data_IF_599455410380
#
_entry.id   IF_599455410380
#
_cell.length_a   1.000
_cell.length_b   1.000
_cell.length_c   1.000
_cell.angle_alpha   90.00
_cell.angle_beta   90.00
_cell.angle_gamma   90.00
#
_symmetry.space_group_name_H-M   'P 1'
#
loop_
_entity.id
_entity.type
_entity.pdbx_description
1 polymer ?
#
# COMPACT_ATOMS: atom_id res chain seq x y z
N UNK A 1 -9.38 -18.29 -26.28
CA UNK A 1 -8.64 -18.44 -27.76
C UNK A 1 -7.42 -17.12 -26.80
N UNK A 2 -6.18 -18.20 -26.41
CA UNK A 2 -4.89 -17.34 -25.69
C UNK A 2 -4.66 -15.59 -26.73
N UNK A 3 -4.16 -14.78 -25.95
CA UNK A 3 -3.77 -13.54 -26.57
C UNK A 3 -2.03 -13.64 -25.81
N UNK A 4 -1.62 -13.17 -26.32
CA UNK A 4 0.20 -13.28 -26.77
C UNK A 4 0.24 -11.63 -26.73
N UNK A 5 0.45 -10.77 -25.44
CA UNK A 5 1.56 -9.79 -25.70
C UNK A 5 2.98 -9.78 -25.61
N UNK A 6 3.37 -8.52 -26.99
CA UNK A 6 4.54 -8.51 -27.30
C UNK A 6 5.51 -7.39 -26.87
N UNK A 7 6.00 -7.45 -25.86
CA UNK A 7 6.48 -6.53 -25.19
C UNK A 7 7.61 -6.08 -26.05
N UNK A 8 7.32 -4.49 -26.95
CA UNK A 8 7.58 -3.52 -27.65
C UNK A 8 9.08 -2.03 -26.79
N UNK A 9 10.07 -2.85 -27.18
CA UNK A 9 11.27 -1.89 -26.41
C UNK A 9 11.44 -0.59 -27.55
N UNK A 10 11.20 0.52 -26.64
CA UNK A 10 10.70 2.03 -27.36
C UNK A 10 12.35 2.49 -27.08
N UNK A 11 13.24 2.22 -27.73
CA UNK A 11 15.10 3.17 -27.64
C UNK A 11 14.59 4.55 -27.94
N UNK A 12 14.69 5.72 -27.44
CA UNK A 12 14.89 7.17 -27.56
C UNK A 12 15.38 8.07 -27.11
N UNK A 13 16.86 8.23 -27.38
CA UNK A 13 17.77 9.19 -28.23
C UNK A 13 18.43 10.32 -27.52
N UNK A 14 19.73 10.32 -27.03
CA UNK A 14 20.33 11.54 -26.86
C UNK A 14 20.91 12.21 -27.70
N UNK A 15 21.23 13.76 -27.81
CA UNK A 15 21.18 14.37 -26.64
C UNK A 15 21.19 16.35 -26.81
N UNK A 16 21.68 16.76 -25.92
CA UNK A 16 21.82 18.29 -25.29
C UNK A 16 20.55 19.54 -25.79
N UNK A 17 20.04 19.96 -24.94
CA UNK A 17 19.84 21.50 -24.45
C UNK A 17 19.87 21.61 -22.93
N UNK A 18 20.59 22.74 -22.86
CA UNK A 18 20.98 23.25 -20.92
C UNK A 18 19.64 23.38 -20.71
N UNK A 19 19.41 22.73 -19.29
CA UNK A 19 18.02 23.25 -18.43
C UNK A 19 18.03 22.30 -16.86
N UNK A 20 19.42 22.71 -16.22
CA UNK A 20 19.14 22.28 -15.22
C UNK A 20 18.41 22.72 -13.96
N UNK A 21 16.81 22.47 -14.25
CA UNK A 21 15.85 22.43 -13.47
C UNK A 21 17.05 21.09 -12.19
N UNK A 22 16.65 21.84 -11.09
CA UNK A 22 16.93 20.90 -9.79
C UNK A 22 15.81 19.44 -10.08
N UNK A 23 15.99 18.31 -10.41
CA UNK A 23 15.19 17.50 -10.68
C UNK A 23 14.75 16.98 -9.07
N UNK A 24 13.65 17.62 -8.62
CA UNK A 24 12.92 17.05 -7.40
C UNK A 24 11.95 15.81 -7.93
N UNK A 25 12.59 14.76 -8.32
CA UNK A 25 12.25 14.31 -9.69
C UNK A 25 10.50 13.50 -8.83
N UNK A 26 9.37 13.93 -9.61
CA UNK A 26 8.42 13.62 -9.46
C UNK A 26 7.96 12.55 -9.57
N UNK A 27 8.47 11.70 -8.15
CA UNK A 27 7.94 10.49 -7.65
C UNK A 27 6.14 11.37 -7.35
N UNK A 28 4.99 11.15 -8.03
CA UNK A 28 4.03 10.98 -7.81
C UNK A 28 3.67 9.67 -7.23
N UNK A 29 4.80 9.25 -5.88
CA UNK A 29 4.45 7.98 -5.26
C UNK A 29 2.96 8.73 -4.64
N UNK A 30 1.94 7.61 -5.24
CA UNK A 30 0.53 7.67 -4.42
C UNK A 30 0.85 7.49 -3.27
N UNK A 31 0.95 8.54 -2.66
CA UNK A 31 0.66 8.67 -1.16
C UNK A 31 -0.66 7.65 -0.16
N UNK A 32 -0.11 6.69 0.16
CA UNK A 32 -1.20 5.65 0.33
C UNK A 32 -1.39 5.94 1.83
N UNK A 33 -2.91 5.95 2.58
CA UNK A 33 -2.63 6.92 3.99
C UNK A 33 -3.74 5.82 4.44
N UNK A 34 -2.83 5.47 5.61
CA UNK A 34 -3.47 4.79 6.48
C UNK A 34 -4.67 5.10 6.76
N UNK A 35 -5.77 4.46 7.26
CA UNK A 35 -7.44 4.46 7.30
C UNK A 35 -7.39 4.30 9.28
N UNK A 36 -6.54 3.90 9.75
CA UNK A 36 -6.42 3.69 11.16
C UNK A 36 -5.89 5.64 12.02
N UNK A 37 -4.71 5.82 11.27
CA UNK A 37 -4.13 6.88 12.08
C UNK A 37 -3.89 8.45 10.89
N UNK A 38 -4.64 8.25 9.64
CA UNK A 38 -4.65 9.15 8.80
C UNK A 38 -3.49 9.29 7.99
N UNK A 39 -2.16 9.22 8.72
CA UNK A 39 -0.70 9.09 8.42
C UNK A 39 -0.45 8.46 6.94
N UNK A 40 0.26 9.21 5.97
CA UNK A 40 1.11 8.80 4.77
C UNK A 40 2.24 7.51 5.05
N UNK A 41 1.63 6.30 5.00
CA UNK A 41 2.34 5.16 4.39
C UNK A 41 3.42 4.94 3.67
N UNK A 42 4.51 5.40 4.05
CA UNK A 42 6.10 4.97 3.07
C UNK A 42 6.57 4.19 3.63
N UNK A 43 6.00 3.17 4.29
CA UNK A 43 6.86 1.78 4.85
C UNK A 43 6.62 0.58 3.22
N UNK A 44 7.25 -0.07 3.86
CA UNK A 44 7.66 -1.45 2.47
C UNK A 44 6.68 -1.79 2.78
N UNK A 45 6.15 -2.30 4.13
CA UNK A 45 4.81 -3.35 4.23
C UNK A 45 3.44 -2.03 4.92
N UNK A 46 2.21 -2.18 3.79
CA UNK A 46 1.18 -2.21 4.26
C UNK A 46 0.48 -3.29 3.82
N UNK A 47 -0.91 -2.97 4.76
CA UNK A 47 -1.95 -4.41 4.41
C UNK A 47 -3.29 -3.48 4.40
N UNK A 48 -3.65 -4.25 3.23
CA UNK A 48 -5.18 -4.11 2.62
C UNK A 48 -6.09 -4.99 3.54
N UNK A 49 -6.89 -3.62 4.14
CA UNK A 49 -8.11 -4.34 4.65
C UNK A 49 -9.42 -3.95 4.36
N UNK A 50 -10.51 -4.42 4.15
CA UNK A 50 -11.72 -3.79 3.52
C UNK A 50 -11.42 -3.00 2.51
N UNK A 51 -10.95 -2.91 1.66
CA UNK A 51 -10.73 -1.63 0.48
C UNK A 51 -9.79 -0.48 0.79
N UNK A 52 -9.05 -0.41 2.03
CA UNK A 52 -8.43 0.25 2.99
C UNK A 52 -6.86 -0.13 3.34
N UNK A 53 -6.13 0.54 3.40
CA UNK A 53 -4.86 0.49 3.30
C UNK A 53 -4.59 0.85 4.94
N UNK A 54 -3.81 0.13 5.48
CA UNK A 54 -3.42 0.40 7.15
C UNK A 54 -1.47 -0.01 7.08
N UNK A 55 -1.25 0.58 8.49
CA UNK A 55 -0.01 -0.04 8.47
C UNK A 55 0.34 -0.94 9.71
N UNK A 56 1.33 -1.69 9.42
CA UNK A 56 1.23 -3.10 10.03
C UNK A 56 0.95 -3.21 11.49
N UNK A 57 1.52 -2.04 12.36
CA UNK A 57 1.52 -1.92 13.73
C UNK A 57 -0.15 -1.16 13.66
N UNK A 58 -1.11 -0.30 12.71
CA UNK A 58 -2.10 -0.16 13.35
C UNK A 58 -3.29 -0.94 13.46
N UNK A 59 -2.72 -1.87 12.23
CA UNK A 59 -4.06 -3.07 12.21
C UNK A 59 -3.92 -4.21 13.71
N UNK A 60 -4.81 -3.60 14.56
CA UNK A 60 -4.52 -4.37 16.02
C UNK A 60 -6.08 -4.61 16.13
N UNK A 61 -6.49 -6.08 16.89
CA UNK A 61 -7.14 -6.34 17.58
C UNK A 61 -8.07 -4.96 18.40
N UNK A 62 -10.03 -4.95 17.90
CA UNK A 62 -10.32 -3.58 19.06
C UNK A 62 -10.20 -4.97 20.32
N UNK A 63 -10.50 -5.98 20.35
CA UNK A 63 -10.97 -7.28 21.75
C UNK A 63 -9.54 -6.86 22.70
N UNK A 64 -8.40 -7.58 22.16
CA UNK A 64 -7.41 -7.85 22.52
C UNK A 64 -6.28 -7.12 22.31
N UNK A 65 -6.09 -6.17 21.62
CA UNK A 65 -4.73 -5.22 21.37
C UNK A 65 -4.04 -5.83 20.69
N UNK A 66 -3.91 -6.90 19.86
CA UNK A 66 -3.09 -7.63 19.04
C UNK A 66 -2.67 -7.36 18.09
N UNK A 67 -1.34 -6.82 17.41
CA UNK A 67 -1.45 -6.74 16.11
C UNK A 67 -1.74 -7.97 15.21
N UNK A 68 -1.80 -7.39 14.23
CA UNK A 68 -2.51 -8.51 13.32
C UNK A 68 -1.99 -8.53 11.89
N UNK A 69 -0.67 -8.74 12.01
CA UNK A 69 0.41 -9.27 10.23
C UNK A 69 -0.01 -9.81 9.64
N UNK A 70 -0.37 -11.35 10.41
CA UNK A 70 -0.82 -12.10 9.05
C UNK A 70 -2.21 -12.35 8.53
N UNK A 71 -2.71 -12.30 9.97
CA UNK A 71 -4.17 -12.91 9.14
C UNK A 71 -4.96 -12.11 10.59
N UNK A 72 -5.43 -10.86 9.42
CA UNK A 72 -6.57 -10.19 10.67
C UNK A 72 -8.48 -10.73 10.13
N UNK A 73 -9.47 -10.01 10.72
CA UNK A 73 -10.47 -10.27 10.22
C UNK A 73 -11.59 -9.37 10.60
N UNK A 74 -12.66 -8.79 9.49
CA UNK A 74 -13.02 -7.77 9.64
C UNK A 74 -14.25 -7.53 10.34
N UNK A 75 -14.99 -7.15 11.40
CA UNK A 75 -16.56 -7.51 11.39
C UNK A 75 -17.04 -5.98 11.72
N UNK A 76 -18.15 -5.45 11.01
CA UNK A 76 -18.82 -4.27 11.31
C UNK A 76 -17.72 -3.06 11.19
N UNK A 77 -17.17 -2.81 10.28
CA UNK A 77 -15.69 -2.20 10.05
C UNK A 77 -14.80 -1.87 11.43
N UNK A 78 -15.00 -3.45 12.76
CA UNK A 78 -13.92 -3.47 13.70
C UNK A 78 -12.91 -4.52 12.69
N UNK A 79 -11.45 -4.79 13.56
CA UNK A 79 -10.78 -5.44 13.42
C UNK A 79 -10.84 -6.65 14.46
N UNK A 80 -10.98 -7.71 14.51
CA UNK A 80 -10.49 -8.60 14.96
C UNK A 80 -9.40 -9.49 14.98
N UNK A 81 -8.52 -10.22 16.05
CA UNK A 81 -7.70 -11.41 15.52
C UNK A 81 -8.58 -13.00 15.25
N UNK A 82 -7.49 -13.47 15.43
CA UNK A 82 -8.44 -15.23 14.32
C UNK A 82 -8.81 -15.80 16.30
N UNK A 83 -8.45 -15.15 17.32
CA UNK A 83 -8.98 -16.41 17.89
C UNK A 83 -10.46 -15.50 18.81
N UNK A 84 -10.36 -14.09 18.36
CA UNK A 84 -11.91 -13.38 18.79
C UNK A 84 -12.72 -13.55 17.68
N UNK A 85 -12.31 -13.86 16.19
CA UNK A 85 -13.24 -13.51 15.13
C UNK A 85 -13.75 -15.09 14.89
N UNK A 86 -13.52 -16.10 15.59
CA UNK A 86 -14.04 -17.57 15.35
C UNK A 86 -14.68 -17.74 16.71
N UNK A 87 -14.86 -17.23 17.82
CA UNK A 87 -15.24 -17.30 18.79
C UNK A 87 -17.01 -17.09 19.23
#
# INVERSE_FOLDING_TARGET
>A
MKSENTLSWLSCGDPSSDGVLPEDEQHAKMIICCAGCGRPIMDKFLLTVLDRTWHAECVRCVDCGSSLTEKCFSREDKLYCRNDFFR
#
